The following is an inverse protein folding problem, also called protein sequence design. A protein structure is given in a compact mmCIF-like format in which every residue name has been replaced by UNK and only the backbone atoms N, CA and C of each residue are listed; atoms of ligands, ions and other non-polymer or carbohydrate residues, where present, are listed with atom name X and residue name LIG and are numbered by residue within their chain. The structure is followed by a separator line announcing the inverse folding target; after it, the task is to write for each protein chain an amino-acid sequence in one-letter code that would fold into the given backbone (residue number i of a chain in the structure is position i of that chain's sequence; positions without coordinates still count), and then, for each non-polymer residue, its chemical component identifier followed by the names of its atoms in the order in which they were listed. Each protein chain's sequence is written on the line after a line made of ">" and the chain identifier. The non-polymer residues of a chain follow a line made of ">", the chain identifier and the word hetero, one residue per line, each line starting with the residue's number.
data_IF_869319272747
#
_entry.id   IF_869319272747
#
_cell.length_a   1.000
_cell.length_b   1.000
_cell.length_c   1.000
_cell.angle_alpha   90.00
_cell.angle_beta   90.00
_cell.angle_gamma   90.00
#
_symmetry.space_group_name_H-M   'P 1'
#
loop_
_entity.id
_entity.type
_entity.pdbx_description
1 polymer ?
#
# COMPACT_ATOMS: atom_id res chain seq x y z
N UNK A 1 6.73 -14.63 11.46
CA UNK A 1 5.26 -14.29 10.18
C UNK A 1 5.08 -13.23 10.98
N UNK A 2 4.28 -11.89 9.91
CA UNK A 2 3.91 -10.55 9.99
C UNK A 2 2.70 -10.76 9.38
N UNK A 3 1.22 -10.44 10.55
CA UNK A 3 0.13 -10.40 9.72
C UNK A 3 0.16 -8.73 9.72
N UNK A 4 0.18 -8.09 8.51
CA UNK A 4 0.11 -6.50 7.95
C UNK A 4 -1.51 -6.34 8.10
N UNK A 5 -2.25 -5.52 8.42
CA UNK A 5 -3.72 -4.85 8.43
C UNK A 5 -4.06 -3.10 7.86
N UNK A 6 -4.36 -3.34 6.59
CA UNK A 6 -4.81 -2.15 6.44
C UNK A 6 -6.32 -1.39 6.64
N UNK A 7 -6.15 -0.58 6.70
CA UNK A 7 -7.74 0.04 7.07
C UNK A 7 -7.87 1.72 6.93
N UNK A 8 -8.55 2.33 7.22
CA UNK A 8 -8.81 3.59 6.86
C UNK A 8 -8.23 4.26 5.60
N UNK A 9 -7.60 3.16 4.26
CA UNK A 9 -6.97 4.15 3.64
C UNK A 9 -8.31 4.71 2.49
N UNK A 10 -8.22 6.44 1.84
CA UNK A 10 -8.59 6.94 1.16
C UNK A 10 -7.84 7.10 0.17
N UNK A 11 -8.53 7.20 -1.19
CA UNK A 11 -8.23 7.90 -2.24
C UNK A 11 -7.56 8.90 -2.18
N UNK A 12 -6.90 9.72 -2.99
CA UNK A 12 -6.65 10.88 -3.26
C UNK A 12 -7.59 11.90 -3.65
N UNK A 13 -8.52 12.54 -3.30
CA UNK A 13 -9.37 13.27 -4.02
C UNK A 13 -9.27 14.49 -4.75
N UNK A 14 -10.16 14.28 -5.73
CA UNK A 14 -10.43 15.72 -6.73
C UNK A 14 -10.63 16.64 -5.80
N UNK A 15 -10.21 17.89 -5.71
CA UNK A 15 -10.79 19.13 -5.07
C UNK A 15 -11.58 19.76 -6.42
N UNK A 16 -11.61 19.71 -7.80
CA UNK A 16 -12.34 19.93 -8.95
C UNK A 16 -13.84 19.06 -8.16
N UNK A 17 -14.45 18.19 -7.80
CA UNK A 17 -15.43 17.76 -7.44
C UNK A 17 -16.26 18.44 -6.64
N UNK A 18 -15.59 19.12 -5.68
CA UNK A 18 -15.79 19.75 -4.11
C UNK A 18 -16.13 21.48 -4.63
N UNK A 19 -16.42 21.75 -5.44
CA UNK A 19 -16.59 23.02 -5.81
C UNK A 19 -17.83 23.31 -5.93
N UNK A 20 -18.01 24.77 -6.00
CA UNK A 20 -20.04 25.28 -5.63
C UNK A 20 -20.17 24.95 -7.54
N UNK A 21 -19.62 25.28 -8.35
CA UNK A 21 -19.82 24.90 -9.65
C UNK A 21 -20.66 23.55 -10.15
N UNK A 22 -20.25 22.49 -9.44
CA UNK A 22 -20.20 21.40 -9.49
C UNK A 22 -21.32 21.13 -8.74
N UNK A 23 -21.50 21.22 -7.13
CA UNK A 23 -22.35 21.05 -5.93
C UNK A 23 -23.37 21.69 -6.53
N UNK A 24 -23.50 22.94 -6.96
CA UNK A 24 -24.78 23.99 -7.59
C UNK A 24 -25.59 23.26 -8.00
N UNK A 25 -27.41 23.18 -7.54
CA UNK A 25 -27.86 22.47 -7.92
C UNK A 25 -28.71 21.25 -7.32
N UNK A 26 -27.87 20.50 -6.86
CA UNK A 26 -27.72 19.33 -6.38
C UNK A 26 -28.28 19.35 -4.70
N UNK A 27 -29.10 18.69 -4.13
CA UNK A 27 -29.80 18.84 -2.76
C UNK A 27 -28.43 18.36 -1.78
N UNK A 28 -27.68 19.43 -1.19
CA UNK A 28 -27.16 18.56 0.09
C UNK A 28 -27.75 17.40 0.97
N UNK A 29 -26.55 16.50 0.99
CA UNK A 29 -26.43 15.04 1.67
C UNK A 29 -27.74 14.30 0.54
N UNK A 30 -27.96 14.84 -0.60
CA UNK A 30 -28.66 13.66 -1.62
C UNK A 30 -26.97 12.55 -2.08
N UNK A 31 -27.85 11.55 -2.23
CA UNK A 31 -26.81 10.18 -3.02
C UNK A 31 -25.84 10.96 -3.82
N UNK A 32 -26.23 11.63 -4.80
CA UNK A 32 -25.83 12.50 -5.74
C UNK A 32 -24.51 13.54 -5.06
N UNK A 33 -24.91 14.12 -4.30
CA UNK A 33 -24.23 14.79 -3.67
C UNK A 33 -23.03 14.00 -2.95
N UNK A 34 -23.03 13.26 -2.10
CA UNK A 34 -22.60 12.58 -1.39
C UNK A 34 -21.57 11.70 -2.16
N UNK A 35 -21.69 10.74 -3.09
CA UNK A 35 -21.07 10.20 -4.56
C UNK A 35 -19.73 11.33 -5.13
N UNK A 36 -20.38 12.41 -5.08
CA UNK A 36 -19.21 13.69 -5.24
C UNK A 36 -18.49 14.04 -4.45
N UNK A 37 -18.93 14.55 -3.20
CA UNK A 37 -18.21 14.90 -2.57
C UNK A 37 -17.64 13.95 -1.10
N UNK A 38 -18.18 13.16 -1.25
CA UNK A 38 -17.25 12.19 -0.35
C UNK A 38 -15.88 11.18 -0.75
N UNK A 39 -15.17 11.38 0.20
CA UNK A 39 -13.71 11.10 -0.20
C UNK A 39 -14.03 9.16 -0.48
N UNK A 40 -13.31 8.59 -1.62
CA UNK A 40 -13.78 7.17 -1.79
C UNK A 40 -12.43 6.69 -0.95
N UNK A 41 -13.02 5.65 0.48
CA UNK A 41 -12.42 4.27 1.37
C UNK A 41 -12.34 3.26 0.41
N UNK A 42 -11.18 2.73 0.14
CA UNK A 42 -10.50 1.70 -0.20
C UNK A 42 -11.07 0.55 0.75
N UNK A 43 -11.42 -0.58 0.46
CA UNK A 43 -11.78 -1.74 1.39
C UNK A 43 -10.55 -2.51 2.09
N UNK A 44 -10.73 -2.80 3.24
CA UNK A 44 -9.89 -3.49 4.17
C UNK A 44 -8.74 -4.73 3.35
N UNK A 45 -8.28 -4.40 3.70
CA UNK A 45 -6.73 -5.33 3.24
C UNK A 45 -5.54 -6.05 4.25
N UNK A 46 -5.36 -7.03 3.79
CA UNK A 46 -3.99 -7.36 4.45
C UNK A 46 -3.28 -8.61 3.52
N UNK A 47 -1.93 -8.31 4.23
CA UNK A 47 -0.82 -9.70 3.55
C UNK A 47 0.05 -10.17 5.02
N UNK A 48 0.39 -11.34 4.69
CA UNK A 48 0.96 -11.98 5.14
C UNK A 48 2.65 -12.44 4.89
N UNK A 49 3.00 -11.77 5.81
CA UNK A 49 4.69 -11.95 5.88
C UNK A 49 5.54 -13.21 6.50
N UNK A 50 6.76 -13.42 6.01
CA UNK A 50 7.65 -14.65 6.79
C UNK A 50 9.00 -13.83 6.17
N UNK A 51 9.80 -14.15 7.60
CA UNK A 51 11.45 -14.17 7.38
C UNK A 51 12.14 -15.08 8.55
N UNK A 52 12.83 -15.19 8.11
CA UNK A 52 14.04 -16.01 8.57
C UNK A 52 15.23 -15.57 9.02
N UNK A 53 15.93 -15.44 10.15
CA UNK A 53 17.43 -15.07 10.47
C UNK A 53 18.33 -16.09 10.95
N UNK A 54 19.69 -16.08 10.04
CA UNK A 54 20.53 -17.12 10.48
C UNK A 54 22.14 -16.28 11.17
N UNK A 55 22.41 -16.17 12.09
CA UNK A 55 23.90 -15.87 12.45
C UNK A 55 24.81 -16.65 12.59
N UNK A 56 25.91 -15.93 12.04
CA UNK A 56 27.16 -17.46 11.87
C UNK A 56 28.36 -16.73 12.51
N UNK A 57 29.03 -17.05 13.74
CA UNK A 57 29.88 -16.60 13.67
C UNK A 57 31.32 -16.94 13.50
N UNK A 58 31.96 -15.91 12.83
CA UNK A 58 33.22 -16.45 12.27
C UNK A 58 34.63 -16.53 13.08
N UNK A 59 34.60 -16.23 14.38
CA UNK A 59 35.94 -16.68 15.00
C UNK A 59 35.79 -17.80 15.43
N UNK A 60 34.84 -18.84 15.39
CA UNK A 60 34.63 -20.22 16.01
C UNK A 60 35.89 -21.20 14.80
N UNK A 61 35.99 -20.41 13.79
CA UNK A 61 36.87 -21.16 12.66
C UNK A 61 37.95 -20.48 11.69
N UNK A 62 37.61 -19.17 12.31
CA UNK A 62 38.55 -17.99 11.95
C UNK A 62 39.49 -17.89 12.98
N UNK A 63 40.98 -18.62 13.06
CA UNK A 63 41.29 -18.58 14.65
C UNK A 63 42.20 -16.99 14.52
N UNK A 64 42.29 -16.15 13.39
CA UNK A 64 43.30 -15.17 13.19
C UNK A 64 41.83 -13.40 14.07
N UNK A 65 40.72 -13.84 13.99
CA UNK A 65 39.57 -12.76 14.30
C UNK A 65 39.85 -12.49 15.78
N UNK A 66 40.58 -11.16 16.49
CA UNK A 66 40.22 -11.23 18.11
C UNK A 66 38.75 -10.74 18.31
N UNK A 67 38.30 -10.28 17.53
CA UNK A 67 36.71 -9.74 18.40
C UNK A 67 35.56 -10.48 17.48
N UNK A 68 34.45 -10.81 18.24
CA UNK A 68 33.02 -11.56 18.02
C UNK A 68 32.69 -11.08 16.73
N UNK A 69 32.71 -11.76 15.06
CA UNK A 69 32.35 -10.89 14.15
C UNK A 69 31.35 -12.08 13.93
N UNK A 70 29.93 -11.69 13.31
CA UNK A 70 29.01 -12.77 12.17
C UNK A 70 28.72 -12.37 11.37
N UNK A 71 28.74 -13.41 10.45
CA UNK A 71 27.93 -13.53 9.18
C UNK A 71 26.73 -13.38 9.56
N UNK A 72 25.85 -12.52 9.18
CA UNK A 72 24.10 -12.40 9.42
C UNK A 72 22.94 -13.06 8.40
N UNK A 73 22.66 -14.30 7.62
CA UNK A 73 21.87 -14.13 6.96
C UNK A 73 21.05 -13.78 6.95
N UNK A 74 20.04 -13.40 6.23
CA UNK A 74 18.51 -12.92 6.54
C UNK A 74 17.03 -13.13 5.24
N UNK A 75 16.48 -13.89 5.19
CA UNK A 75 15.80 -14.61 4.17
C UNK A 75 14.27 -14.08 4.57
N UNK A 76 13.46 -13.43 3.33
CA UNK A 76 11.96 -13.60 3.52
C UNK A 76 11.51 -13.88 2.18
N UNK A 77 9.76 -13.55 2.36
CA UNK A 77 9.06 -13.83 1.87
C UNK A 77 8.14 -12.61 2.34
N UNK A 78 7.03 -11.77 1.58
CA UNK A 78 6.20 -10.88 1.92
C UNK A 78 5.16 -11.29 0.81
N UNK A 79 3.77 -11.00 1.15
CA UNK A 79 2.49 -11.43 0.64
C UNK A 79 2.46 -12.84 0.03
N UNK A 80 2.40 -13.77 1.22
CA UNK A 80 2.94 -15.08 0.86
C UNK A 80 1.34 -15.66 0.36
N UNK A 81 0.64 -15.11 0.37
CA UNK A 81 -0.85 -15.36 -0.16
C UNK A 81 -1.03 -14.96 -1.30
N UNK A 82 -0.43 -14.30 -2.11
CA UNK A 82 0.10 -13.78 -3.50
C UNK A 82 -0.94 -12.93 -3.82
N UNK A 83 -1.52 -12.17 -2.70
CA UNK A 83 -2.92 -11.20 -3.15
C UNK A 83 -2.03 -10.36 -4.13
N UNK A 84 -2.43 -10.32 -5.24
CA UNK A 84 -2.40 -8.92 -6.27
C UNK A 84 -3.53 -8.05 -6.45
N UNK A 85 -4.84 -7.56 -5.76
CA UNK A 85 -5.63 -6.98 -5.14
C UNK A 85 -5.10 -5.64 -4.13
N UNK A 86 -4.04 -6.29 -3.88
CA UNK A 86 -3.60 -5.13 -2.70
C UNK A 86 -3.67 -3.60 -3.19
N UNK A 87 -4.37 -2.68 -2.92
CA UNK A 87 -4.24 -1.08 -3.39
C UNK A 87 -3.40 -0.58 -2.83
N UNK A 88 -2.50 -0.60 -3.32
CA UNK A 88 -0.77 -0.04 -2.30
C UNK A 88 -1.51 2.15 -2.23
N UNK A 89 -2.24 2.13 -3.83
CA UNK A 89 -2.65 3.12 -3.47
C UNK A 89 -3.13 4.03 -4.69
N UNK A 90 -3.76 5.55 -5.00
CA UNK A 90 -4.52 5.90 -5.62
C UNK A 90 -4.98 6.86 -6.03
N UNK A 91 -5.66 7.99 -6.98
CA UNK A 91 -6.32 8.99 -7.01
C UNK A 91 -7.34 9.32 -7.90
N UNK A 92 -8.15 10.02 -7.23
CA UNK A 92 -9.54 9.96 -8.24
C UNK A 92 -9.16 10.89 -9.35
N UNK A 93 -9.23 11.10 -10.64
CA UNK A 93 -8.63 11.97 -11.92
C UNK A 93 -9.20 13.48 -11.60
N UNK A 94 -8.50 14.24 -12.36
CA UNK A 94 -8.66 15.88 -12.63
C UNK A 94 -9.32 16.18 -13.40
N UNK A 95 -10.54 15.19 -13.86
CA UNK A 95 -11.44 14.82 -14.86
C UNK A 95 -12.68 15.14 -13.95
N UNK A 96 -13.80 15.71 -14.63
CA UNK A 96 -15.39 15.41 -14.28
C UNK A 96 -15.94 15.84 -15.32
N UNK A 97 -17.12 15.37 -15.54
CA UNK A 97 -17.97 15.63 -16.08
C UNK A 97 -19.28 16.47 -15.68
N UNK A 98 -19.13 18.01 -16.25
CA UNK A 98 -19.90 19.33 -15.50
C UNK A 98 -21.29 19.25 -15.79
N UNK A 99 -21.23 18.40 -17.17
CA UNK A 99 -22.75 18.34 -17.96
C UNK A 99 -23.94 17.26 -17.05
N UNK A 100 -23.27 16.02 -16.84
CA UNK A 100 -23.92 15.10 -16.44
C UNK A 100 -23.73 14.23 -15.06
N UNK A 101 -22.94 15.12 -14.49
CA UNK A 101 -22.46 15.16 -13.34
C UNK A 101 -21.80 13.54 -12.55
N UNK A 102 -21.90 13.12 -14.26
CA UNK A 102 -21.17 11.41 -13.54
C UNK A 102 -19.65 11.69 -13.11
N UNK A 103 -19.44 10.46 -12.16
CA UNK A 103 -18.33 10.71 -11.54
C UNK A 103 -17.57 9.16 -11.93
N UNK A 104 -18.43 8.17 -12.56
CA UNK A 104 -17.47 7.28 -13.35
C UNK A 104 -17.67 7.67 -14.86
N UNK A 105 -17.61 8.11 -15.48
CA UNK A 105 -16.91 8.98 -16.76
C UNK A 105 -15.20 8.78 -16.74
N UNK A 106 -14.31 9.24 -15.18
CA UNK A 106 -13.74 9.13 -15.22
C UNK A 106 -13.08 8.74 -13.61
N UNK A 107 -12.77 7.06 -14.25
CA UNK A 107 -12.82 6.52 -12.46
C UNK A 107 -11.23 6.68 -11.65
N UNK A 108 -11.09 6.64 -10.91
CA UNK A 108 -10.01 6.69 -10.11
C UNK A 108 -9.22 5.81 -10.83
N UNK A 109 -8.20 6.03 -10.40
CA UNK A 109 -6.97 5.55 -10.95
C UNK A 109 -6.01 4.61 -9.41
N UNK A 110 -6.17 3.36 -9.69
CA UNK A 110 -5.57 2.36 -8.30
C UNK A 110 -4.15 2.20 -8.76
N UNK A 111 -3.10 1.63 -7.74
CA UNK A 111 -2.03 0.96 -8.02
C UNK A 111 -1.84 0.24 -6.87
N UNK A 112 -1.50 -1.05 -7.36
CA UNK A 112 -1.34 -2.27 -6.76
C UNK A 112 -0.02 -2.26 -6.50
N UNK A 113 -0.26 -2.91 -4.97
CA UNK A 113 1.17 -3.73 -4.83
C UNK A 113 1.59 -4.54 -5.40
N UNK A 114 3.18 -5.50 -5.00
CA UNK A 114 3.19 -6.56 -5.96
C UNK A 114 2.72 -7.75 -4.94
N UNK A 115 2.59 -8.78 -5.28
CA UNK A 115 2.34 -10.34 -5.58
C UNK A 115 3.03 -10.75 -4.21
N UNK A 116 3.35 -11.82 -4.32
CA UNK A 116 4.52 -12.50 -3.87
C UNK A 116 5.45 -12.34 -3.97
N UNK A 117 6.76 -11.81 -2.97
CA UNK A 117 8.19 -11.33 -3.69
C UNK A 117 9.23 -11.83 -2.10
N UNK A 118 10.41 -11.99 -2.83
CA UNK A 118 11.61 -12.47 -1.63
C UNK A 118 12.39 -11.79 -1.66
N UNK A 119 12.90 -11.46 -0.64
CA UNK A 119 14.61 -10.81 -0.35
C UNK A 119 15.23 -12.14 0.26
N UNK A 120 16.77 -11.62 0.40
CA UNK A 120 17.54 -11.85 1.30
C UNK A 120 18.38 -10.95 1.31
N UNK A 121 19.41 -11.11 2.31
CA UNK A 121 20.41 -10.51 2.70
C UNK A 121 21.26 -10.99 3.63
N UNK A 122 22.83 -10.55 3.45
CA UNK A 122 23.80 -10.91 3.91
C UNK A 122 24.52 -9.37 4.91
N UNK A 123 25.01 -9.90 6.10
CA UNK A 123 25.34 -8.84 6.72
C UNK A 123 26.72 -9.07 7.61
N UNK A 124 27.53 -8.19 7.34
CA UNK A 124 28.92 -8.58 8.65
C UNK A 124 28.97 -7.65 10.12
N UNK A 125 28.49 -8.21 10.71
CA UNK A 125 28.46 -7.72 12.45
C UNK A 125 29.64 -7.92 12.67
N UNK A 126 30.47 -6.57 13.54
CA UNK A 126 31.44 -6.25 14.39
C UNK A 126 31.40 -6.66 15.97
#
# INVERSE_FOLDING_TARGET
>A
MNLNYFRHMFLDFNPLRRTESVTSGLEPGSEMWNKIVDQEQLENQFTLDAFAGYSYMLNRNIKGLKKRNYLVFTLGVNNILNNQDVVSGGFEQLRFDFTGKDTERFPPRRFYAYGINFFASIGLRF
#
